data_IF_689651438315
#
_entry.id   IF_689651438315
#
_cell.length_a   1.000
_cell.length_b   1.000
_cell.length_c   1.000
_cell.angle_alpha   90.00
_cell.angle_beta   90.00
_cell.angle_gamma   90.00
#
_symmetry.space_group_name_H-M   'P 1'
#
loop_
_entity.id
_entity.type
_entity.pdbx_description
1 polymer ?
#
# COMPACT_ATOMS: atom_id res chain seq x y z
N UNK A 1 -33.02 -1.56 -19.75
CA UNK A 1 -31.71 -1.60 -19.18
C UNK A 1 -31.77 -0.99 -18.53
N UNK A 2 -31.77 -2.02 -17.20
CA UNK A 2 -31.68 -1.35 -15.73
C UNK A 2 -30.31 -0.84 -15.91
N UNK A 3 -29.85 0.47 -15.84
CA UNK A 3 -28.67 1.10 -14.97
C UNK A 3 -28.65 0.55 -13.43
N UNK A 4 -27.19 -0.15 -12.71
CA UNK A 4 -26.76 -0.81 -12.21
C UNK A 4 -26.57 0.36 -11.12
N UNK A 5 -27.00 0.40 -9.75
CA UNK A 5 -26.95 1.97 -9.27
C UNK A 5 -25.42 2.03 -8.56
N UNK A 6 -24.65 1.20 -8.53
CA UNK A 6 -23.91 0.36 -7.30
C UNK A 6 -22.48 1.05 -7.81
N UNK A 7 -21.99 0.89 -9.07
CA UNK A 7 -20.44 1.30 -9.17
C UNK A 7 -20.10 2.35 -8.45
N UNK A 8 -18.82 2.31 -7.43
CA UNK A 8 -18.45 2.89 -6.55
C UNK A 8 -18.73 3.52 -5.17
N UNK A 9 -19.56 2.44 -5.25
CA UNK A 9 -20.11 2.46 -3.45
C UNK A 9 -19.29 2.28 -2.46
N UNK A 10 -18.64 1.03 -2.71
CA UNK A 10 -17.61 0.25 -2.13
C UNK A 10 -16.24 1.30 -1.94
N UNK A 11 -15.66 1.92 -3.29
CA UNK A 11 -14.14 2.49 -2.69
C UNK A 11 -15.08 4.15 -2.33
N UNK A 12 -15.80 4.52 -2.31
CA UNK A 12 -16.48 5.67 -1.08
C UNK A 12 -16.23 5.40 -0.02
N UNK A 13 -17.30 4.52 0.13
CA UNK A 13 -16.89 3.84 1.68
C UNK A 13 -15.17 3.74 2.38
N UNK A 14 -14.64 2.70 1.91
CA UNK A 14 -13.50 2.50 2.05
C UNK A 14 -12.75 4.43 2.17
N UNK A 15 -12.94 4.66 0.77
CA UNK A 15 -11.98 5.93 1.26
C UNK A 15 -12.08 6.76 2.34
N UNK A 16 -13.92 6.89 2.31
CA UNK A 16 -13.70 8.04 3.25
C UNK A 16 -13.94 7.25 4.39
N UNK A 17 -13.76 5.91 5.11
CA UNK A 17 -13.54 5.29 6.40
C UNK A 17 -11.95 5.07 6.80
N UNK A 18 -11.00 5.58 5.69
CA UNK A 18 -9.66 5.10 5.70
C UNK A 18 -9.13 7.12 5.02
N UNK A 19 -9.59 7.87 5.24
CA UNK A 19 -9.39 9.13 5.05
C UNK A 19 -7.87 9.54 5.98
N UNK A 20 -8.17 9.42 7.41
CA UNK A 20 -8.06 9.68 8.61
C UNK A 20 -6.31 9.05 8.29
N UNK A 21 -6.20 7.68 8.04
CA UNK A 21 -5.35 6.78 7.60
C UNK A 21 -4.37 6.99 6.98
N UNK A 22 -4.76 7.44 5.61
CA UNK A 22 -4.32 7.80 4.60
C UNK A 22 -3.48 8.78 5.02
N UNK A 23 -4.39 10.10 5.94
CA UNK A 23 -3.56 11.55 5.50
C UNK A 23 -2.32 11.13 6.71
N UNK A 24 -2.44 9.99 7.64
CA UNK A 24 -1.16 10.25 8.81
C UNK A 24 0.08 9.41 8.42
N UNK A 25 0.06 8.60 7.33
CA UNK A 25 0.57 7.99 6.71
C UNK A 25 1.37 8.63 5.36
N UNK A 26 0.85 9.69 5.08
CA UNK A 26 1.36 10.46 3.49
C UNK A 26 2.27 11.57 4.78
N UNK A 27 1.67 12.17 6.01
CA UNK A 27 2.64 13.01 7.20
C UNK A 27 3.74 11.70 7.29
N UNK A 28 3.85 10.57 7.62
CA UNK A 28 5.03 9.98 8.27
C UNK A 28 5.87 9.75 7.14
N UNK A 29 5.50 9.68 5.80
CA UNK A 29 6.30 9.24 4.79
C UNK A 29 6.64 10.80 3.64
N UNK A 30 6.37 11.47 4.60
CA UNK A 30 6.69 13.08 3.68
C UNK A 30 8.24 13.37 3.96
N UNK A 31 8.81 13.09 5.84
CA UNK A 31 9.40 13.24 6.27
C UNK A 31 10.61 12.41 5.52
N UNK A 32 10.67 11.71 4.73
CA UNK A 32 11.80 10.87 3.90
C UNK A 32 12.11 11.98 3.24
N UNK A 33 13.27 11.80 3.30
CA UNK A 33 14.25 12.41 1.88
C UNK A 33 14.44 11.67 0.89
N UNK A 34 13.77 11.39 -0.96
CA UNK A 34 13.94 10.83 -1.86
C UNK A 34 15.43 11.12 -2.23
N UNK A 35 15.86 12.51 -2.22
CA UNK A 35 17.12 12.89 -2.83
C UNK A 35 18.28 12.77 -2.64
N UNK A 36 18.26 12.15 -1.23
CA UNK A 36 19.33 11.75 -0.39
C UNK A 36 19.23 9.69 -0.43
N UNK A 37 20.40 9.12 -0.65
CA UNK A 37 20.28 8.22 -0.78
C UNK A 37 20.59 7.24 0.70
N UNK A 38 20.71 8.09 1.72
CA UNK A 38 20.17 7.30 3.38
C UNK A 38 18.74 7.64 3.52
N UNK A 39 17.78 8.47 2.85
CA UNK A 39 16.59 8.88 3.73
C UNK A 39 16.04 7.69 2.11
N UNK A 40 16.36 7.77 0.73
CA UNK A 40 15.71 6.60 0.08
C UNK A 40 15.84 5.60 0.64
N UNK A 41 16.64 4.73 1.30
CA UNK A 41 16.99 3.24 1.80
C UNK A 41 15.88 3.13 2.72
N UNK A 42 16.05 4.45 3.39
CA UNK A 42 14.85 4.68 4.76
C UNK A 42 13.81 4.61 4.00
N UNK A 43 13.33 4.98 3.89
CA UNK A 43 11.89 4.69 2.32
C UNK A 43 11.51 3.92 1.93
N UNK A 44 12.78 2.93 1.11
CA UNK A 44 12.40 1.60 0.78
C UNK A 44 12.47 0.90 1.69
N UNK A 45 13.40 0.49 2.97
CA UNK A 45 13.07 -0.08 4.42
C UNK A 45 11.70 -0.76 5.15
N UNK A 46 11.12 1.02 4.92
CA UNK A 46 10.04 1.05 5.50
C UNK A 46 8.89 0.12 4.46
N UNK A 47 8.20 0.86 2.78
CA UNK A 47 8.06 0.29 2.04
C UNK A 47 7.96 -1.76 2.02
N UNK A 48 9.24 -2.45 2.28
CA UNK A 48 9.61 -3.13 1.92
C UNK A 48 9.01 -4.11 3.16
N UNK A 49 9.29 -3.27 4.38
CA UNK A 49 8.85 -4.07 5.81
C UNK A 49 6.45 -4.13 5.87
N UNK A 50 6.53 -3.16 4.86
CA UNK A 50 4.96 -3.34 4.90
C UNK A 50 4.37 -4.04 4.23
N UNK A 51 5.19 -4.09 2.65
CA UNK A 51 4.91 -5.08 1.67
C UNK A 51 4.77 -6.20 1.36
N UNK A 52 6.03 -6.79 2.79
CA UNK A 52 6.59 -8.06 2.94
C UNK A 52 5.02 -8.48 3.44
N UNK A 53 4.40 -7.94 4.24
CA UNK A 53 3.55 -7.99 4.96
C UNK A 53 1.85 -8.05 4.68
N UNK A 54 1.90 -7.32 3.54
CA UNK A 54 0.48 -7.00 2.70
C UNK A 54 0.37 -7.78 1.84
N UNK A 55 0.90 -8.19 1.10
CA UNK A 55 1.31 -8.91 -0.55
C UNK A 55 0.87 -10.22 -0.32
N UNK A 56 1.60 -11.19 0.55
CA UNK A 56 1.59 -12.38 0.68
C UNK A 56 -0.22 -12.74 1.00
N UNK A 57 -0.93 -11.97 1.57
CA UNK A 57 -2.04 -11.90 1.90
C UNK A 57 -3.12 -11.06 0.62
N UNK A 58 -3.09 -9.89 0.27
CA UNK A 58 -3.63 -9.22 -0.72
C UNK A 58 -3.72 -9.99 -2.00
N UNK A 59 -2.53 -10.66 -1.96
CA UNK A 59 -2.40 -11.17 -3.70
C UNK A 59 -2.28 -10.27 -4.83
N UNK A 60 -1.97 -9.42 -4.59
CA UNK A 60 -2.10 -8.19 -5.59
C UNK A 60 -2.01 -8.84 -7.13
N UNK A 61 -2.38 -8.69 -8.17
CA UNK A 61 -2.52 -9.64 -9.92
C UNK A 61 -0.77 -8.97 -9.95
N UNK A 62 -0.54 -7.84 -10.04
CA UNK A 62 1.30 -7.25 -10.10
C UNK A 62 1.62 -6.92 -9.32
N UNK A 63 2.28 -7.76 -8.40
CA UNK A 63 2.81 -7.32 -7.22
C UNK A 63 4.24 -6.84 -7.02
N UNK A 64 4.70 -6.25 -6.29
CA UNK A 64 5.55 -4.97 -6.31
C UNK A 64 7.19 -5.65 -5.54
N UNK A 65 6.61 -6.20 -4.74
CA UNK A 65 7.66 -6.99 -3.55
C UNK A 65 9.07 -7.02 -4.71
N UNK A 66 9.32 -7.97 -5.11
CA UNK A 66 9.81 -8.38 -6.27
C UNK A 66 11.08 -6.83 -6.76
N UNK A 67 10.40 -6.27 -7.13
CA UNK A 67 10.58 -4.99 -7.65
C UNK A 67 11.20 -4.06 -6.79
N UNK A 68 10.79 -4.29 -5.52
CA UNK A 68 11.45 -3.26 -4.04
C UNK A 68 12.64 -4.30 -4.08
N UNK A 69 12.77 -5.32 -3.86
CA UNK A 69 13.86 -6.40 -3.30
C UNK A 69 15.16 -6.04 -4.54
N UNK A 70 14.86 -5.88 -5.48
CA UNK A 70 15.89 -5.45 -6.70
C UNK A 70 16.50 -4.29 -6.50
N UNK A 71 15.41 -3.23 -6.38
CA UNK A 71 15.78 -2.01 -5.77
C UNK A 71 16.74 -1.83 -4.75
N UNK A 72 16.02 -2.43 -3.44
CA UNK A 72 16.77 -2.39 -2.02
C UNK A 72 18.27 -2.89 -2.15
N UNK A 73 18.34 -4.36 -3.33
CA UNK A 73 19.79 -5.39 -3.38
C UNK A 73 20.71 -4.18 -4.19
N UNK A 74 20.14 -3.37 -5.48
CA UNK A 74 21.48 -2.36 -6.05
C UNK A 74 21.95 -1.44 -4.95
N UNK A 75 20.82 -1.15 -4.18
CA UNK A 75 21.41 -0.20 -3.09
C UNK A 75 22.61 -0.74 -2.12
N UNK A 76 22.68 -1.96 -2.03
CA UNK A 76 23.53 -2.61 -1.32
C UNK A 76 22.92 -3.75 -0.07
N UNK A 77 21.72 -3.21 0.43
CA UNK A 77 20.88 -3.80 1.43
C UNK A 77 20.45 -5.20 1.13
N UNK A 78 19.94 -5.74 2.48
CA UNK A 78 19.17 -6.91 2.47
C UNK A 78 17.67 -6.60 2.55
N UNK A 79 16.72 -7.61 1.93
CA UNK A 79 15.38 -7.27 2.32
C UNK A 79 14.89 -7.57 4.13
N UNK A 80 13.93 -6.40 4.65
CA UNK A 80 14.27 -5.99 5.59
C UNK A 80 13.03 -7.15 6.05
N UNK A 81 13.19 -8.04 7.23
CA UNK A 81 11.83 -8.44 8.10
C UNK A 81 10.57 -8.06 7.94
N UNK A 82 9.49 -8.76 7.54
CA UNK A 82 8.20 -7.64 7.22
C UNK A 82 7.36 -7.73 8.48
N UNK A 83 6.76 -6.42 8.68
CA UNK A 83 5.96 -6.22 10.23
C UNK A 83 5.08 -7.46 10.14
N UNK A 84 4.57 -7.57 11.19
CA UNK A 84 3.72 -8.85 11.41
C UNK A 84 2.44 -7.86 11.43
N UNK A 85 1.47 -8.96 10.32
CA UNK A 85 -0.04 -8.80 10.05
C UNK A 85 -0.83 -9.75 11.22
N UNK A 86 -1.51 -9.42 11.42
CA UNK A 86 -3.09 -9.74 11.88
C UNK A 86 -3.46 -10.73 11.24
N UNK A 87 -2.99 -12.39 11.33
CA UNK A 87 -3.81 -13.04 11.04
C UNK A 87 -5.27 -13.25 10.44
N UNK A 88 -6.24 -12.60 10.02
CA UNK A 88 -7.32 -12.29 9.62
C UNK A 88 -8.10 -13.01 8.16
N UNK A 89 -8.64 -14.22 8.60
CA UNK A 89 -9.25 -14.65 6.95
C UNK A 89 -10.59 -14.05 7.02
N UNK A 90 -11.13 -13.52 4.96
CA UNK A 90 -11.91 -13.24 5.09
C UNK A 90 -12.11 -12.13 3.35
N UNK A 91 -12.45 -12.76 2.80
CA UNK A 91 -12.49 -11.92 1.26
C UNK A 91 -12.84 -10.51 1.45
N UNK A 92 -13.75 -9.94 2.36
CA UNK A 92 -13.97 -8.27 2.42
C UNK A 92 -12.49 -8.08 2.88
N UNK A 93 -11.80 -8.58 4.13
CA UNK A 93 -10.35 -8.10 4.30
C UNK A 93 -9.16 -7.92 3.43
N UNK A 94 -8.91 -9.42 2.93
CA UNK A 94 -8.31 -9.19 1.37
C UNK A 94 -8.38 -7.85 0.62
N UNK A 95 -9.71 -7.85 0.28
CA UNK A 95 -9.79 -6.42 -0.96
C UNK A 95 -9.87 -5.46 -0.22
N UNK A 96 -9.61 -5.10 1.05
CA UNK A 96 -9.12 -3.74 1.90
C UNK A 96 -7.86 -3.71 1.66
N UNK A 97 -7.48 -4.89 2.43
CA UNK A 97 -5.51 -4.97 1.99
C UNK A 97 -5.09 -4.31 0.74
N UNK A 98 -5.72 -4.73 -0.38
CA UNK A 98 -5.72 -4.46 -1.61
C UNK A 98 -6.00 -3.24 -2.35
N UNK A 99 -7.15 -2.75 -1.53
CA UNK A 99 -7.44 -1.47 -1.84
C UNK A 99 -5.84 -0.80 -1.16
N UNK A 100 -6.03 -0.82 -0.24
CA UNK A 100 -4.67 0.28 0.10
C UNK A 100 -3.42 0.16 -1.03
N UNK A 101 -2.67 -0.64 -1.10
CA UNK A 101 -1.43 -1.51 -2.29
C UNK A 101 -2.18 -0.68 -3.52
N UNK A 102 -3.29 -0.93 -4.32
CA UNK A 102 -3.36 -0.29 -5.45
C UNK A 102 -3.76 0.79 -5.33
N UNK A 103 -3.90 1.82 -4.45
CA UNK A 103 -4.50 3.44 -3.96
C UNK A 103 -2.46 3.39 -3.63
N UNK A 104 -1.87 2.88 -3.22
CA UNK A 104 0.02 3.28 -3.36
C UNK A 104 0.03 3.66 -4.62
N UNK A 105 -0.13 3.27 -5.73
CA UNK A 105 0.78 2.88 -6.65
C UNK A 105 0.60 4.46 -7.31
N UNK A 106 -0.95 4.90 -7.19
CA UNK A 106 -1.18 6.19 -8.13
C UNK A 106 -0.06 7.41 -7.64
N UNK A 107 0.75 6.95 -6.71
CA UNK A 107 1.56 8.16 -5.91
C UNK A 107 3.01 8.39 -6.50
N UNK A 108 2.64 7.01 -7.35
CA UNK A 108 4.63 6.57 -7.34
C UNK A 108 4.89 6.98 -8.65
N UNK A 109 4.46 7.67 -9.42
CA UNK A 109 5.47 7.83 -10.10
C UNK A 109 5.46 9.59 -9.97
N UNK A 110 4.84 10.15 -9.13
CA UNK A 110 5.49 11.60 -8.88
C UNK A 110 6.38 11.33 -7.42
N UNK A 111 6.55 10.34 -6.51
CA UNK A 111 7.22 9.77 -6.23
C UNK A 111 9.00 9.32 -6.45
N UNK A 112 9.02 8.81 -7.73
CA UNK A 112 10.09 8.23 -8.82
C UNK A 112 10.81 9.62 -9.03
N UNK A 113 9.74 10.49 -9.40
CA UNK A 113 10.79 11.85 -10.28
C UNK A 113 11.79 12.89 -8.78
N UNK A 114 11.27 12.63 -7.63
CA UNK A 114 12.17 13.10 -6.75
C UNK A 114 12.80 12.05 -6.50
N UNK A 115 13.05 11.14 -7.12
CA UNK A 115 14.34 10.13 -6.40
C UNK A 115 15.75 10.25 -7.29
N UNK A 116 16.87 10.86 -6.13
CA UNK A 116 17.87 11.13 -6.92
C UNK A 116 18.79 10.76 -8.41
N UNK A 117 19.60 11.25 -8.89
CA UNK A 117 20.05 10.60 -10.52
C UNK A 117 20.69 9.79 -9.72
N UNK A 118 20.97 7.92 -10.92
CA UNK A 118 21.38 7.01 -10.38
C UNK A 118 20.86 6.31 -9.24
N UNK A 119 20.05 6.52 -8.71
CA UNK A 119 19.17 5.29 -7.57
C UNK A 119 18.41 4.63 -8.93
N UNK A 120 17.90 3.79 -8.01
CA UNK A 120 16.57 2.66 -8.36
C UNK A 120 15.12 2.98 -8.17
N UNK A 121 14.78 2.70 -9.46
CA UNK A 121 13.61 3.65 -9.22
C UNK A 121 12.31 1.94 -9.59
N UNK A 122 12.29 0.99 -10.11
CA UNK A 122 11.29 -0.10 -10.84
C UNK A 122 10.52 -0.28 -9.41
N UNK A 123 11.00 -0.14 -8.42
CA UNK A 123 9.57 -0.27 -7.25
C UNK A 123 8.61 0.83 -7.54
N UNK A 124 9.31 2.09 -7.56
CA UNK A 124 8.38 3.28 -7.74
C UNK A 124 7.46 3.78 -8.96
N UNK A 125 8.42 3.06 -9.83
CA UNK A 125 7.78 3.06 -11.69
C UNK A 125 6.81 2.06 -11.69
N UNK A 126 6.48 1.25 -10.78
CA UNK A 126 5.27 0.09 -10.89
C UNK A 126 4.15 0.91 -10.76
N UNK A 127 3.54 1.55 -11.68
CA UNK A 127 2.35 2.61 -11.64
C UNK A 127 1.20 1.70 -12.25
N UNK A 128 -0.13 2.50 -12.03
CA UNK A 128 -1.22 1.96 -13.06
C UNK A 128 -0.51 2.13 -14.40
N UNK A 129 -0.83 1.04 -15.21
CA UNK A 129 -1.21 1.39 -16.96
C UNK A 129 -2.22 1.95 -17.11
N UNK A 130 -2.64 2.30 -18.33
CA UNK A 130 -3.99 2.94 -19.44
C UNK A 130 -4.97 2.31 -18.84
N UNK A 131 -5.82 2.70 -17.69
CA UNK A 131 -7.20 2.02 -17.69
C UNK A 131 -6.85 0.96 -16.41
N UNK A 132 -5.92 0.57 -15.56
CA UNK A 132 -5.49 -0.47 -14.70
C UNK A 132 -6.30 -0.22 -13.28
N UNK A 133 -5.93 1.43 -13.20
CA UNK A 133 -6.67 1.61 -11.70
C UNK A 133 -8.82 2.05 -12.23
N UNK A 134 -8.84 2.12 -13.31
CA UNK A 134 -10.37 2.09 -13.45
C UNK A 134 -10.85 0.64 -13.07
N UNK A 135 -10.31 -0.48 -14.10
CA UNK A 135 -10.26 -1.98 -13.72
C UNK A 135 -10.80 -2.41 -12.24
N UNK A 136 -9.84 -2.32 -11.79
CA UNK A 136 -9.45 -2.33 -10.39
C UNK A 136 -10.53 -1.62 -9.42
N UNK A 137 -10.59 -0.47 -9.66
CA UNK A 137 -12.05 -0.21 -9.10
C UNK A 137 -13.45 -0.94 -9.55
N UNK A 138 -13.37 -1.54 -10.69
CA UNK A 138 -14.76 -2.05 -10.91
C UNK A 138 -14.78 -3.52 -10.42
N UNK A 139 -13.48 -4.21 -10.23
CA UNK A 139 -13.21 -5.44 -9.79
C UNK A 139 -13.65 -5.34 -8.22
N UNK A 140 -13.17 -4.38 -7.41
CA UNK A 140 -13.67 -4.33 -5.97
C UNK A 140 -15.07 -3.72 -5.95
N UNK A 141 -15.81 -3.40 -6.85
CA UNK A 141 -17.36 -3.00 -6.64
C UNK A 141 -17.90 -4.34 -7.09
N UNK A 142 -17.51 -5.21 -7.88
CA UNK A 142 -17.58 -6.64 -8.57
C UNK A 142 -17.92 -7.55 -7.50
N UNK A 143 -16.36 -7.52 -6.21
CA UNK A 143 -16.58 -8.20 -5.32
C UNK A 143 -17.10 -8.11 -4.16
N UNK A 144 -17.88 -7.13 -3.94
CA UNK A 144 -18.61 -6.85 -3.34
C UNK A 144 -20.21 -7.58 -2.88
N UNK A 145 -20.90 -8.53 -2.17
CA UNK A 145 -21.81 -9.15 -2.31
C UNK A 145 -22.91 -8.28 -2.04
N UNK A 146 -23.85 -8.21 -2.71
CA UNK A 146 -25.12 -7.36 -2.84
C UNK A 146 -25.66 -7.12 -1.51
N UNK A 147 -25.83 -6.26 -0.71
CA UNK A 147 -26.32 -6.02 0.79
C UNK A 147 -26.08 -7.00 1.68
N UNK A 148 -24.15 -6.89 1.50
CA UNK A 148 -23.58 -7.76 2.27
C UNK A 148 -22.64 -6.28 3.15
N UNK A 149 -23.46 -6.35 4.80
CA UNK A 149 -22.53 -4.74 4.76
C UNK A 149 -21.15 -5.49 5.60
N UNK A 150 -21.68 -7.39 6.48
CA UNK A 150 -20.29 -7.64 7.02
C UNK A 150 -19.07 -7.88 5.75
N UNK A 151 -19.03 -7.83 5.00
CA UNK A 151 -18.22 -8.06 4.07
C UNK A 151 -17.67 -6.54 3.89
N UNK A 152 -18.57 -5.63 3.95
CA UNK A 152 -17.76 -4.33 3.55
C UNK A 152 -16.84 -3.90 5.15
N UNK A 153 -17.57 -4.26 5.74
CA UNK A 153 -17.04 -4.04 7.37
C UNK A 153 -15.61 -4.52 7.57
N UNK A 154 -15.30 -6.03 7.13
CA UNK A 154 -14.08 -6.83 6.65
C UNK A 154 -13.43 -6.15 6.07
N UNK A 155 -13.69 -5.24 4.54
CA UNK A 155 -12.51 -4.30 3.82
C UNK A 155 -12.91 -3.19 4.17
N UNK A 156 -12.87 -2.62 5.41
CA UNK A 156 -12.85 -1.25 5.51
C UNK A 156 -11.46 -1.99 6.94
N UNK A 157 -11.60 -2.33 7.41
CA UNK A 157 -10.45 -3.69 8.78
C UNK A 157 -9.36 -3.47 7.99
N UNK A 158 -9.76 -4.05 6.71
CA UNK A 158 -8.19 -4.50 5.90
C UNK A 158 -8.05 -3.59 5.48
N UNK A 159 -8.35 -2.56 5.22
CA UNK A 159 -7.84 -1.07 4.53
C UNK A 159 -7.06 -0.74 5.75
N UNK A 160 -8.31 -0.24 6.86
CA UNK A 160 -7.18 -0.15 8.28
C UNK A 160 -6.03 -0.19 8.70
N UNK A 161 -5.79 -2.10 8.42
CA UNK A 161 -4.57 -3.08 9.01
C UNK A 161 -3.66 -2.25 7.81
N UNK A 162 -3.83 -2.55 6.46
CA UNK A 162 -2.63 -2.34 5.94
C UNK A 162 -2.10 -0.68 6.22
N UNK A 163 -3.06 0.56 6.24
CA UNK A 163 -2.67 1.73 6.92
C UNK A 163 -2.12 1.62 8.15
N UNK A 164 -2.54 0.52 8.71
CA UNK A 164 -1.50 0.79 10.22
C UNK A 164 -0.28 0.02 9.88
N UNK A 165 -0.03 -0.51 9.37
CA UNK A 165 1.23 -1.66 9.15
C UNK A 165 2.28 -0.50 8.49
N UNK A 166 2.10 0.37 7.41
CA UNK A 166 2.86 1.63 6.72
C UNK A 166 2.96 2.52 7.66
N UNK A 167 2.04 2.79 8.36
CA UNK A 167 2.28 3.94 9.47
C UNK A 167 3.64 3.62 10.34
N UNK A 168 3.34 2.15 11.23
CA UNK A 168 4.12 1.53 12.26
C UNK A 168 5.92 1.61 11.41
N UNK A 169 6.01 1.57 9.68
CA UNK A 169 6.78 1.28 8.82
C UNK A 169 7.82 2.64 8.95
N UNK A 170 6.91 3.13 8.97
CA UNK A 170 7.51 4.72 8.42
C UNK A 170 7.70 5.43 9.80
N UNK A 171 6.86 5.07 10.43
CA UNK A 171 7.39 5.81 12.18
C UNK A 171 9.02 5.89 12.17
N UNK A 172 9.90 7.37 12.70
CA UNK A 172 11.30 6.90 13.04
C UNK A 172 10.91 5.60 14.12
N UNK A 173 12.12 4.14 13.74
CA UNK A 173 12.39 4.13 14.94
C UNK A 173 12.73 4.70 16.40
N UNK A 174 11.98 4.67 17.34
CA UNK A 174 12.11 5.23 18.89
C UNK A 174 13.62 4.69 19.08
N UNK A 175 14.44 5.31 18.99
CA UNK A 175 16.24 5.24 19.23
C UNK A 175 15.80 3.94 20.38
N UNK A 176 16.36 2.92 20.31
CA UNK A 176 15.92 1.74 21.26
C UNK A 176 17.32 1.88 22.07
N UNK A 177 16.61 3.63 22.98
CA UNK A 177 17.78 3.77 24.42
C UNK A 177 17.31 3.13 25.03
N UNK A 178 18.39 1.69 25.26
CA UNK A 178 18.69 0.85 26.20
C UNK A 178 20.42 0.99 26.02
N UNK A 179 20.26 2.24 27.23
CA UNK A 179 22.04 1.99 27.80
C UNK A 179 22.67 0.70 28.41
#
# INVERSE_FOLDING_TARGET
MKKSPHVGHIRLALRDATAGNHRQVDGLFADHSLDSPDGYRAFLTAHARALGALEPVACPAAPRLPLLASDIAALGQAMPEPLPLEDRSGEGYRWGLLYALEGSRLGGAMLARKVAPGLPTAYLSAVHGKGEWIAFQQALDSAAPQGDDAWLDDAVEGARAAFSIFARAGAPEQAAVHG
#
